data_IF_270776602530
#
_entry.id   IF_270776602530
#
_cell.length_a   1.000
_cell.length_b   1.000
_cell.length_c   1.000
_cell.angle_alpha   90.00
_cell.angle_beta   90.00
_cell.angle_gamma   90.00
#
_symmetry.space_group_name_H-M   'P 1'
#
loop_
_entity.id
_entity.type
_entity.pdbx_description
1 polymer ?
#
# COMPACT_ATOMS: atom_id res chain seq x y z
N UNK A 1 0.79 -18.92 -11.01
CA UNK A 1 -0.16 -18.20 -10.31
C UNK A 1 0.38 -16.34 -10.30
N UNK A 2 -0.64 -15.91 -10.86
CA UNK A 2 -0.67 -14.43 -11.26
C UNK A 2 -0.28 -13.99 -10.00
N UNK A 3 0.74 -13.13 -9.99
CA UNK A 3 1.08 -12.24 -8.34
C UNK A 3 -0.02 -11.68 -8.10
N UNK A 4 -1.24 -11.42 -9.05
CA UNK A 4 -2.57 -10.34 -8.50
C UNK A 4 -3.29 -11.19 -7.22
N UNK A 5 -3.55 -12.54 -7.72
CA UNK A 5 -3.95 -13.50 -6.89
C UNK A 5 -3.66 -14.08 -5.68
N UNK A 6 -1.71 -13.84 -5.68
CA UNK A 6 -1.36 -14.15 -4.70
C UNK A 6 -1.49 -12.82 -3.45
N UNK A 7 -1.39 -11.35 -4.08
CA UNK A 7 -1.19 -10.09 -3.39
C UNK A 7 -3.22 -10.14 -2.45
N UNK A 8 -4.13 -10.74 -3.13
CA UNK A 8 -6.05 -11.20 -2.40
C UNK A 8 -5.58 -11.79 -1.39
N UNK A 9 -4.63 -12.90 -1.56
CA UNK A 9 -4.68 -13.93 -0.18
C UNK A 9 -3.79 -12.90 0.81
N UNK A 10 -3.29 -12.44 0.54
CA UNK A 10 -2.08 -11.23 1.50
C UNK A 10 -2.98 -10.16 2.21
N UNK A 11 -4.26 -9.78 1.41
CA UNK A 11 -4.63 -8.69 1.82
C UNK A 11 -5.31 -8.97 3.36
N UNK A 12 -6.02 -9.90 3.54
CA UNK A 12 -6.92 -10.66 4.86
C UNK A 12 -5.41 -10.80 5.71
N UNK A 13 -4.11 -10.68 5.60
CA UNK A 13 -3.12 -11.24 6.37
C UNK A 13 -2.74 -9.36 6.91
N UNK A 14 -2.21 -8.98 6.26
CA UNK A 14 -2.14 -7.73 6.23
C UNK A 14 -3.16 -7.00 7.49
N UNK A 15 -4.69 -6.93 7.18
CA UNK A 15 -5.66 -6.95 8.22
C UNK A 15 -6.00 -7.54 9.57
N UNK A 16 -4.76 -8.84 9.69
CA UNK A 16 -4.27 -9.49 10.85
C UNK A 16 -3.51 -9.32 11.93
N UNK A 17 -2.74 -8.76 10.91
CA UNK A 17 -1.53 -8.04 11.39
C UNK A 17 -1.52 -6.94 12.06
N UNK A 18 -2.66 -6.18 11.69
CA UNK A 18 -2.92 -4.60 12.31
C UNK A 18 -4.39 -5.40 12.87
N UNK A 19 -4.61 -5.43 13.84
CA UNK A 19 -5.48 -6.38 14.32
C UNK A 19 -6.33 -5.71 14.96
N UNK A 20 -6.43 -4.18 14.63
CA UNK A 20 -7.59 -3.14 15.22
C UNK A 20 -7.67 -2.42 14.23
N UNK A 21 -7.19 -2.89 12.73
CA UNK A 21 -7.22 -1.96 11.59
C UNK A 21 -8.39 -2.38 10.26
N UNK A 22 -9.04 -1.29 9.73
CA UNK A 22 -9.80 -2.23 8.79
C UNK A 22 -9.41 -2.18 7.58
N UNK A 23 -9.77 -3.01 6.30
CA UNK A 23 -9.10 -2.33 4.70
C UNK A 23 -10.24 -2.00 3.97
N UNK A 24 -9.90 -1.15 3.20
CA UNK A 24 -10.99 -0.81 1.87
C UNK A 24 -10.08 -1.05 0.73
N UNK A 25 -10.52 -1.67 0.24
CA UNK A 25 -9.85 -2.16 -0.99
C UNK A 25 -10.25 -1.28 -2.44
N UNK A 26 -9.03 -1.35 -3.56
CA UNK A 26 -9.15 -0.02 -4.76
C UNK A 26 -10.42 -0.73 -4.81
N UNK A 27 -11.45 -1.68 -5.30
CA UNK A 27 -12.83 -1.69 -6.04
C UNK A 27 -13.55 -1.01 -4.54
N UNK A 28 -13.73 -1.62 -3.68
CA UNK A 28 -14.75 -0.03 -2.90
C UNK A 28 -14.03 1.36 -2.93
N UNK A 29 -12.74 1.57 -2.60
CA UNK A 29 -12.38 2.92 -2.97
C UNK A 29 -13.25 3.83 -4.44
N UNK A 30 -13.03 2.77 -5.76
CA UNK A 30 -13.84 3.26 -6.71
C UNK A 30 -15.13 3.38 -6.66
N UNK A 31 -15.62 2.39 -6.31
CA UNK A 31 -17.06 2.21 -6.21
C UNK A 31 -17.58 3.63 -5.36
N UNK A 32 -17.28 4.54 -4.30
CA UNK A 32 -17.56 5.03 -3.42
C UNK A 32 -16.86 6.42 -3.94
N UNK A 33 -15.63 6.66 -4.52
CA UNK A 33 -15.49 7.68 -5.76
C UNK A 33 -16.62 8.09 -6.74
N UNK A 34 -16.83 7.14 -7.68
CA UNK A 34 -18.10 7.23 -8.59
C UNK A 34 -19.36 7.14 -7.93
N UNK A 35 -19.59 6.75 -6.60
CA UNK A 35 -21.05 7.41 -6.00
C UNK A 35 -21.05 8.69 -5.83
N UNK A 36 -20.02 9.56 -5.47
CA UNK A 36 -19.87 10.87 -4.86
C UNK A 36 -20.16 11.93 -6.18
N UNK A 37 -20.10 11.24 -7.45
CA UNK A 37 -20.04 12.06 -8.65
C UNK A 37 -18.46 12.89 -8.84
N UNK A 38 -17.77 12.56 -8.44
CA UNK A 38 -16.37 13.33 -8.28
C UNK A 38 -15.86 12.48 -9.64
N UNK A 39 -16.26 12.69 -10.87
CA UNK A 39 -15.21 11.66 -11.88
C UNK A 39 -14.26 12.92 -12.14
N UNK A 40 -13.23 12.89 -11.66
CA UNK A 40 -12.01 13.22 -12.10
C UNK A 40 -10.85 12.35 -11.61
N UNK A 41 -9.75 12.36 -12.54
CA UNK A 41 -8.39 11.90 -12.70
C UNK A 41 -7.87 11.94 -11.29
N UNK A 42 -7.07 11.34 -10.45
CA UNK A 42 -6.42 11.34 -9.74
C UNK A 42 -5.85 9.79 -8.68
N UNK A 43 -4.87 9.62 -8.89
CA UNK A 43 -4.79 8.15 -8.56
C UNK A 43 -4.95 7.29 -7.49
N UNK A 44 -5.67 6.07 -7.42
CA UNK A 44 -6.19 5.59 -6.29
C UNK A 44 -5.29 4.51 -6.02
N UNK A 45 -4.67 4.44 -4.83
CA UNK A 45 -4.45 3.28 -3.95
C UNK A 45 -4.71 2.02 -3.93
N UNK A 46 -4.49 1.05 -3.73
CA UNK A 46 -4.63 -0.77 -4.49
C UNK A 46 -5.16 -0.95 -2.76
N UNK A 47 -4.99 0.26 -1.57
CA UNK A 47 -5.97 -0.25 -0.58
C UNK A 47 -6.01 1.09 0.28
N UNK A 48 -6.69 0.92 0.98
CA UNK A 48 -6.34 2.17 2.61
C UNK A 48 -6.22 0.96 3.47
N UNK A 49 -5.42 1.31 4.57
CA UNK A 49 -5.15 0.56 5.75
C UNK A 49 -5.78 1.64 7.12
N UNK A 50 -6.97 1.50 7.70
CA UNK A 50 -7.42 2.51 8.27
C UNK A 50 -7.49 2.21 10.04
N UNK A 51 -6.73 2.69 10.90
CA UNK A 51 -6.34 2.01 12.38
C UNK A 51 -7.40 2.73 13.00
N UNK A 52 -7.43 1.76 14.24
CA UNK A 52 -8.46 2.39 15.40
C UNK A 52 -8.34 3.72 15.42
N UNK A 53 -7.45 4.78 15.84
CA UNK A 53 -7.48 6.39 16.13
C UNK A 53 -7.81 6.96 14.97
N UNK A 54 -8.31 6.40 14.04
CA UNK A 54 -9.02 6.68 12.12
C UNK A 54 -7.77 7.29 11.17
N UNK A 55 -6.85 7.10 12.15
CA UNK A 55 -5.93 7.41 10.53
C UNK A 55 -6.14 6.49 9.90
N UNK A 56 -5.41 6.76 8.37
CA UNK A 56 -5.12 6.37 7.51
C UNK A 56 -3.32 5.79 7.10
N UNK A 57 -3.59 4.28 5.99
CA UNK A 57 -2.09 4.32 5.33
C UNK A 57 -2.50 3.57 4.01
N UNK A 58 -2.15 4.71 3.15
CA UNK A 58 -2.65 3.97 1.94
C UNK A 58 -1.57 3.25 1.12
N UNK A 59 -2.04 2.22 0.43
CA UNK A 59 -0.89 0.60 0.24
C UNK A 59 -0.68 1.04 -0.96
N UNK A 60 0.00 0.24 -1.43
CA UNK A 60 0.76 0.29 -2.71
C UNK A 60 1.49 -0.73 -3.24
N UNK A 61 1.20 -1.58 -4.37
CA UNK A 61 1.60 -2.72 -4.78
C UNK A 61 2.18 -2.71 -6.22
N UNK A 62 3.70 -2.81 -6.46
CA UNK A 62 4.24 -2.30 -7.79
C UNK A 62 4.73 -3.65 -8.22
N UNK A 63 4.57 -4.60 -8.77
CA UNK A 63 4.91 -5.69 -9.30
C UNK A 63 5.82 -5.06 -10.34
N UNK A 64 5.61 -3.97 -11.15
CA UNK A 64 6.37 -3.25 -12.62
C UNK A 64 7.10 -2.02 -11.92
N UNK A 65 7.81 -2.07 -12.84
CA UNK A 65 8.31 -0.57 -12.62
C UNK A 65 7.95 0.53 -13.55
N UNK A 66 7.46 1.76 -12.60
CA UNK A 66 6.50 2.92 -13.31
C UNK A 66 7.89 3.57 -13.84
N UNK A 67 7.64 4.77 -14.44
CA UNK A 67 8.24 5.76 -14.78
C UNK A 67 8.50 6.89 -13.76
N UNK A 68 9.87 7.62 -13.56
CA UNK A 68 9.82 8.18 -12.69
C UNK A 68 8.90 9.61 -12.47
N UNK A 69 8.48 9.99 -13.43
CA UNK A 69 7.49 10.93 -13.91
C UNK A 69 6.32 10.47 -13.27
N UNK A 70 5.76 9.18 -12.83
CA UNK A 70 4.46 8.90 -12.93
C UNK A 70 4.56 8.59 -11.39
N UNK A 71 5.77 8.09 -10.71
CA UNK A 71 5.79 7.40 -9.05
C UNK A 71 6.08 9.25 -8.84
N UNK A 72 6.36 9.97 -9.08
CA UNK A 72 6.72 11.59 -8.49
C UNK A 72 5.29 12.41 -8.88
N UNK A 73 4.42 11.68 -9.88
CA UNK A 73 2.86 12.64 -9.52
C UNK A 73 2.55 11.69 -8.58
N UNK A 74 2.44 10.53 -8.51
CA UNK A 74 1.83 9.66 -7.31
C UNK A 74 2.03 10.28 -6.04
N UNK A 75 3.70 10.49 -5.70
CA UNK A 75 3.74 10.69 -4.24
C UNK A 75 3.41 12.15 -4.22
N UNK A 76 3.73 13.18 -4.85
CA UNK A 76 3.38 14.64 -4.60
C UNK A 76 1.38 14.76 -4.49
N UNK A 77 0.73 13.72 -5.25
CA UNK A 77 -0.84 13.35 -4.77
C UNK A 77 -1.30 13.20 -3.32
N UNK A 78 -0.20 11.94 -2.58
CA UNK A 78 -0.21 11.86 -1.11
C UNK A 78 0.34 12.63 0.02
N UNK A 79 0.86 13.94 -0.76
CA UNK A 79 1.76 14.07 -0.15
C UNK A 79 0.63 15.77 0.08
N UNK A 80 -0.16 15.95 -0.34
CA UNK A 80 -1.31 16.81 -0.52
C UNK A 80 -2.65 16.46 0.24
N UNK A 81 -2.61 14.82 0.73
CA UNK A 81 -3.64 14.40 1.29
C UNK A 81 -3.56 13.73 2.74
N UNK A 82 -3.97 15.19 3.59
CA UNK A 82 -3.90 15.07 5.08
C UNK A 82 -4.24 13.89 5.93
N UNK A 83 -5.47 13.36 5.29
CA UNK A 83 -5.83 12.35 6.51
C UNK A 83 -4.84 11.19 5.82
N UNK A 84 -3.94 10.99 5.09
CA UNK A 84 -2.85 9.88 4.79
C UNK A 84 -1.50 9.82 5.71
N UNK A 85 -1.95 9.35 6.54
CA UNK A 85 -0.20 9.58 7.58
C UNK A 85 0.59 9.06 7.08
N UNK A 86 0.48 7.40 6.25
CA UNK A 86 1.78 7.20 5.32
C UNK A 86 1.13 6.42 4.35
N UNK A 87 2.14 5.78 3.38
CA UNK A 87 1.81 5.61 2.42
C UNK A 87 2.92 4.44 1.97
N UNK A 88 2.38 3.20 2.04
CA UNK A 88 3.38 1.95 1.88
C UNK A 88 3.57 0.97 0.71
N UNK A 89 4.33 1.26 0.46
CA UNK A 89 4.77 1.21 -1.29
C UNK A 89 5.60 -0.93 -0.58
N UNK A 90 4.37 -1.86 -1.47
CA UNK A 90 5.10 -3.12 -1.81
C UNK A 90 5.65 -3.47 -2.95
N UNK A 91 6.91 -3.96 -3.03
CA UNK A 91 7.47 -3.94 -4.42
C UNK A 91 8.44 -4.85 -4.78
N UNK A 92 8.86 -5.36 -5.74
CA UNK A 92 10.27 -6.24 -5.61
C UNK A 92 11.71 -6.33 -5.42
N UNK A 93 11.95 -6.58 -4.62
CA UNK A 93 13.47 -6.39 -4.31
C UNK A 93 13.95 -5.58 -5.43
N UNK A 94 14.37 -5.69 -6.62
CA UNK A 94 15.07 -5.06 -7.15
C UNK A 94 14.49 -3.31 -7.34
N UNK A 95 13.77 -3.54 -7.17
CA UNK A 95 12.90 -1.60 -7.62
C UNK A 95 13.16 -1.10 -6.27
N UNK A 96 13.66 -1.50 -4.62
CA UNK A 96 13.45 -0.54 -3.45
C UNK A 96 14.54 0.19 -3.57
N UNK A 97 15.91 0.05 -4.24
CA UNK A 97 16.66 1.27 -3.96
C UNK A 97 16.32 2.30 -4.36
N UNK A 98 15.69 1.92 -6.00
CA UNK A 98 15.31 3.44 -6.52
C UNK A 98 14.21 3.97 -5.99
N UNK A 99 13.10 2.95 -5.58
CA UNK A 99 12.06 4.20 -4.74
C UNK A 99 12.18 4.42 -3.48
N UNK A 100 13.50 4.05 -2.84
CA UNK A 100 13.82 4.80 -1.48
C UNK A 100 14.66 6.35 -1.92
N UNK A 101 15.48 6.13 -2.77
CA UNK A 101 15.98 7.34 -3.19
C UNK A 101 14.59 8.37 -3.71
N UNK A 102 13.86 7.98 -4.29
CA UNK A 102 12.64 9.42 -5.14
C UNK A 102 11.49 9.35 -4.01
N UNK A 103 11.61 8.53 -2.47
CA UNK A 103 11.07 8.69 -1.62
C UNK A 103 11.46 9.57 -0.25
N UNK A 104 13.22 9.60 -0.78
CA UNK A 104 14.28 10.40 0.39
C UNK A 104 13.68 11.33 1.19
N UNK A 105 12.64 11.97 0.46
CA UNK A 105 12.32 13.62 1.10
C UNK A 105 11.09 13.22 1.62
N UNK A 106 10.31 11.92 1.89
CA UNK A 106 9.29 12.14 2.14
C UNK A 106 9.47 10.64 3.25
N UNK A 107 9.13 11.63 4.58
CA UNK A 107 9.19 10.38 5.37
C UNK A 107 8.23 9.79 5.63
N UNK A 108 6.90 9.95 5.34
CA UNK A 108 5.87 9.17 5.63
C UNK A 108 5.76 8.33 4.54
N UNK A 109 6.59 8.49 3.47
CA UNK A 109 6.50 7.25 2.66
C UNK A 109 7.37 5.54 3.44
N UNK A 110 6.56 4.48 3.22
CA UNK A 110 7.73 3.25 3.40
C UNK A 110 7.75 2.29 2.54
N UNK A 111 9.04 1.84 1.94
CA UNK A 111 9.30 1.05 1.29
C UNK A 111 9.43 -0.37 1.88
N UNK A 112 8.85 -1.12 1.27
CA UNK A 112 8.92 -3.17 1.28
C UNK A 112 9.27 -4.09 0.45
N UNK A 113 10.17 -4.36 0.83
CA UNK A 113 10.49 -5.70 -0.75
C UNK A 113 9.54 -6.55 -0.30
N UNK A 114 8.46 -6.86 -0.91
CA UNK A 114 7.09 -7.83 -1.37
C UNK A 114 7.71 -9.25 -0.37
N UNK A 115 8.32 -9.61 -1.12
CA UNK A 115 8.73 -11.15 -0.94
C UNK A 115 9.51 -11.00 0.56
N UNK A 116 10.52 -10.45 0.74
CA UNK A 116 11.13 -10.76 2.07
C UNK A 116 9.71 -10.17 3.12
N UNK A 117 9.02 -9.48 2.91
CA UNK A 117 7.79 -9.16 3.96
C UNK A 117 7.17 -9.93 4.28
N UNK A 118 6.25 -10.74 3.19
CA UNK A 118 5.91 -11.96 3.72
C UNK A 118 6.41 -13.30 3.99
N UNK A 119 7.98 -13.42 3.82
CA UNK A 119 8.40 -14.44 4.53
C UNK A 119 8.52 -14.34 5.30
N UNK A 120 8.76 -12.82 6.64
CA UNK A 120 9.10 -12.59 7.58
C UNK A 120 7.79 -12.87 8.55
N UNK A 121 7.05 -12.51 7.84
CA UNK A 121 5.14 -12.66 8.42
C UNK A 121 4.51 -14.09 8.61
N UNK A 122 5.09 -15.10 7.63
CA UNK A 122 5.08 -16.55 7.83
C UNK A 122 5.53 -17.08 9.05
N UNK A 123 7.42 -16.23 9.24
CA UNK A 123 7.77 -17.08 10.79
C UNK A 123 7.25 -16.73 11.49
N UNK A 124 7.04 -15.06 11.82
CA UNK A 124 6.35 -15.13 13.24
C UNK A 124 4.88 -15.40 13.45
N UNK A 125 3.81 -16.18 12.17
CA UNK A 125 2.83 -16.64 12.49
C UNK A 125 2.91 -18.03 13.23
N UNK A 126 3.81 -18.58 12.45
CA UNK A 126 4.29 -20.09 13.17
C UNK A 126 5.17 -20.42 14.65
N UNK A 127 5.88 -19.24 15.11
CA UNK A 127 6.09 -19.03 16.31
C UNK A 127 5.06 -18.84 17.45
N UNK A 128 3.71 -18.21 16.90
CA UNK A 128 2.86 -18.00 17.78
C UNK A 128 1.52 -19.30 18.12
N UNK A 129 1.88 -20.36 17.21
CA UNK A 129 1.10 -21.78 17.05
C UNK A 129 1.76 -22.50 17.59
N UNK A 130 2.93 -22.30 17.91
CA UNK A 130 3.48 -23.35 18.18
C UNK A 130 4.41 -23.61 19.61
#
# INVERSE_FOLDING_TARGET
MCLSSAFEKHKERLAFLYLQSSWISERKLKHEKYKLGVGKEGHLPDGILVFADGKQAAIEVELSSKSRQRLDDILKTYATQFTLQEVWYFCHESMVPRLKEEAKAMPFVKIHALKPFLEKQLTHMHALTG
#
